data_IF_757107915265
#
_entry.id   IF_757107915265
#
_cell.length_a   1.000
_cell.length_b   1.000
_cell.length_c   1.000
_cell.angle_alpha   90.00
_cell.angle_beta   90.00
_cell.angle_gamma   90.00
#
_symmetry.space_group_name_H-M   'P 1'
#
loop_
_entity.id
_entity.type
_entity.pdbx_description
1 polymer ?
#
# COMPACT_ATOMS: atom_id res chain seq x y z
N UNK A 1 -2.84 -9.45 11.34
CA UNK A 1 -1.91 -8.64 12.40
C UNK A 1 -1.57 -7.85 11.70
N UNK A 2 -1.44 -6.65 12.45
CA UNK A 2 -1.05 -5.49 11.97
C UNK A 2 0.41 -5.22 11.72
N UNK A 3 0.71 -4.81 10.58
CA UNK A 3 1.94 -4.10 10.50
C UNK A 3 2.72 -3.43 11.38
N UNK A 4 2.50 -2.78 12.17
CA UNK A 4 2.56 -1.68 13.19
C UNK A 4 3.29 -2.64 14.63
N UNK A 5 3.18 -3.84 14.73
CA UNK A 5 3.47 -5.24 15.10
C UNK A 5 4.34 -5.42 15.12
N UNK A 6 4.97 -5.29 14.17
CA UNK A 6 6.19 -5.78 13.11
C UNK A 6 7.65 -4.33 13.93
N UNK A 7 7.31 -3.57 12.92
CA UNK A 7 7.69 -2.26 13.62
C UNK A 7 8.11 -2.01 14.74
N UNK A 8 6.94 -2.57 16.27
CA UNK A 8 7.18 -2.03 17.33
C UNK A 8 8.29 -2.70 17.67
N UNK A 9 8.86 -4.03 17.33
CA UNK A 9 10.09 -4.72 17.48
C UNK A 9 11.41 -4.05 16.91
N UNK A 10 11.24 -3.38 16.20
CA UNK A 10 12.32 -2.82 15.84
C UNK A 10 12.88 -1.64 16.45
N UNK A 11 12.04 -0.62 17.68
CA UNK A 11 12.25 0.06 18.47
C UNK A 11 12.44 -0.96 19.59
N UNK A 12 13.57 0.00 20.42
CA UNK A 12 13.72 -0.16 22.03
C UNK A 12 12.57 0.24 23.11
N UNK A 13 11.72 -0.30 23.58
CA UNK A 13 11.24 0.29 24.47
C UNK A 13 11.61 0.42 26.20
N UNK A 14 11.79 1.55 26.25
CA UNK A 14 12.47 2.02 27.54
C UNK A 14 11.25 1.08 28.67
N UNK A 15 12.14 0.67 29.27
CA UNK A 15 11.33 -0.50 30.87
C UNK A 15 10.86 0.86 31.69
N UNK A 16 11.50 1.74 31.87
CA UNK A 16 11.36 2.52 32.84
C UNK A 16 9.62 3.88 32.42
N UNK A 17 9.41 3.77 31.29
CA UNK A 17 8.14 4.05 30.67
C UNK A 17 7.33 4.16 31.21
N UNK A 18 6.30 5.15 31.90
CA UNK A 18 5.35 4.80 33.15
C UNK A 18 3.85 4.78 32.63
N UNK A 19 3.82 5.35 30.69
CA UNK A 19 2.86 5.93 29.86
C UNK A 19 2.79 5.02 28.62
N UNK A 20 2.21 4.57 27.99
CA UNK A 20 2.27 4.08 26.57
C UNK A 20 0.83 4.72 26.07
N UNK A 21 1.06 5.60 24.50
CA UNK A 21 0.26 6.29 23.90
C UNK A 21 -0.74 5.10 23.23
N UNK A 22 -1.74 5.18 22.83
CA UNK A 22 -1.88 5.02 21.52
C UNK A 22 -1.85 5.55 20.36
N UNK A 23 -0.95 4.11 19.30
CA UNK A 23 -0.57 4.42 18.04
C UNK A 23 -1.39 4.02 16.77
N UNK A 24 -2.27 3.94 17.15
CA UNK A 24 -4.05 2.87 16.85
C UNK A 24 -4.67 2.37 17.19
N UNK A 25 -5.89 2.14 16.52
CA UNK A 25 -7.05 1.12 17.53
C UNK A 25 -6.35 -0.13 18.56
N UNK A 26 -5.41 -0.34 17.50
CA UNK A 26 -4.83 -1.69 18.40
C UNK A 26 -2.88 -1.50 18.76
N UNK A 27 -2.48 -0.38 18.76
CA UNK A 27 -1.48 -0.69 18.87
C UNK A 27 -0.59 0.90 20.10
N UNK A 28 -0.01 0.19 20.58
CA UNK A 28 0.20 1.44 21.74
C UNK A 28 1.99 1.00 21.88
N UNK A 29 2.32 2.39 21.84
CA UNK A 29 3.55 2.54 21.56
C UNK A 29 3.95 3.46 23.32
N UNK A 30 5.47 3.57 23.25
CA UNK A 30 5.83 4.30 24.48
C UNK A 30 6.84 5.85 24.11
N UNK A 31 6.75 7.16 24.38
CA UNK A 31 6.69 8.27 24.05
C UNK A 31 8.72 8.07 23.89
N UNK A 32 9.23 7.33 24.38
CA UNK A 32 10.38 7.26 25.15
C UNK A 32 10.94 6.08 24.14
N UNK A 33 10.04 5.64 23.45
CA UNK A 33 10.54 4.39 22.78
C UNK A 33 11.81 4.69 21.35
N UNK A 34 12.98 4.46 21.23
CA UNK A 34 13.86 4.16 20.09
C UNK A 34 14.04 3.55 19.05
N UNK A 35 14.43 3.77 18.16
CA UNK A 35 14.60 2.84 16.95
C UNK A 35 16.31 2.33 17.09
N UNK A 36 16.16 0.93 16.86
CA UNK A 36 17.00 0.05 17.44
C UNK A 36 18.28 0.28 16.38
N UNK A 37 19.84 0.81 16.90
CA UNK A 37 20.46 1.33 16.25
C UNK A 37 21.59 0.00 15.72
N UNK A 38 21.50 -1.08 15.94
CA UNK A 38 21.59 -2.40 15.38
C UNK A 38 21.28 -2.82 13.82
N UNK A 39 20.05 -2.05 13.52
CA UNK A 39 19.47 -2.08 12.42
C UNK A 39 19.28 -1.02 11.30
N UNK A 40 19.13 0.15 12.06
CA UNK A 40 18.54 1.51 11.70
C UNK A 40 20.31 2.68 11.69
N UNK A 41 20.27 3.06 11.04
CA UNK A 41 22.00 4.17 11.11
C UNK A 41 21.12 5.82 11.14
N UNK A 42 21.34 6.50 11.26
CA UNK A 42 21.59 7.81 11.31
C UNK A 42 22.29 8.38 9.97
N UNK A 43 23.35 7.52 9.74
CA UNK A 43 23.92 8.04 8.35
C UNK A 43 24.09 6.52 7.37
N UNK A 44 24.10 7.32 6.02
CA UNK A 44 24.58 5.71 5.05
C UNK A 44 25.76 5.84 5.24
N UNK A 45 26.06 4.50 5.11
CA UNK A 45 26.99 3.25 4.93
C UNK A 45 26.94 2.21 4.15
N UNK A 46 27.69 1.14 3.74
CA UNK A 46 28.16 0.09 2.93
C UNK A 46 26.86 -1.07 3.66
N UNK A 47 26.52 -1.09 5.10
CA UNK A 47 25.61 -1.67 5.81
C UNK A 47 24.23 -1.37 6.02
N UNK A 48 23.76 0.22 5.56
CA UNK A 48 22.59 0.26 5.73
C UNK A 48 22.67 1.73 4.67
N UNK A 49 22.73 1.16 3.00
CA UNK A 49 22.67 2.34 2.22
C UNK A 49 21.74 2.95 1.42
N UNK A 50 20.44 2.44 2.59
CA UNK A 50 18.83 2.95 2.14
C UNK A 50 18.66 3.90 2.33
N UNK A 51 17.92 5.16 2.35
CA UNK A 51 17.20 6.14 3.25
C UNK A 51 15.54 6.07 3.58
N UNK A 52 15.55 5.16 4.39
CA UNK A 52 14.04 5.12 5.00
C UNK A 52 12.91 6.00 5.05
N UNK A 53 13.43 7.25 5.98
CA UNK A 53 13.43 8.47 5.82
C UNK A 53 14.28 9.55 6.18
N UNK A 54 14.59 10.96 6.42
CA UNK A 54 14.87 11.63 6.57
C UNK A 54 16.06 11.26 7.72
N UNK A 55 17.44 10.98 7.57
CA UNK A 55 18.69 10.59 8.92
C UNK A 55 18.29 9.09 9.36
N UNK A 56 17.47 8.12 8.54
CA UNK A 56 17.08 7.33 9.08
C UNK A 56 17.15 6.09 7.69
N UNK A 57 18.73 6.03 8.00
CA UNK A 57 18.91 4.49 6.68
C UNK A 57 18.94 3.14 7.59
N UNK A 58 18.82 2.03 6.13
CA UNK A 58 18.51 0.99 6.42
C UNK A 58 19.21 -0.15 5.74
N UNK A 59 19.44 -1.12 5.50
CA UNK A 59 19.88 -2.23 4.93
C UNK A 59 19.73 -3.83 4.88
N UNK A 60 20.31 -4.73 4.76
CA UNK A 60 20.15 -6.23 5.02
C UNK A 60 19.49 -6.77 6.31
N UNK A 61 20.09 -5.97 7.25
CA UNK A 61 19.78 -6.51 9.02
C UNK A 61 18.67 -6.06 9.00
N UNK A 62 17.90 -4.74 8.51
CA UNK A 62 16.68 -4.52 8.73
C UNK A 62 15.04 -5.62 8.02
N UNK A 63 16.27 -6.06 6.71
CA UNK A 63 15.18 -6.68 5.84
C UNK A 63 14.88 -8.26 6.52
N UNK A 64 15.91 -8.98 6.74
CA UNK A 64 16.35 -9.75 7.25
C UNK A 64 15.64 -9.90 8.42
N UNK A 65 15.71 -9.11 9.79
CA UNK A 65 15.09 -9.16 10.95
C UNK A 65 13.63 -9.05 10.61
N UNK A 66 12.80 -8.22 9.71
CA UNK A 66 11.08 -8.07 9.63
C UNK A 66 10.97 -9.16 8.11
N UNK A 67 11.26 -9.64 7.25
CA UNK A 67 11.14 -11.23 6.55
C UNK A 67 11.47 -12.32 7.31
N UNK A 68 12.57 -12.71 8.47
CA UNK A 68 12.56 -13.25 9.25
C UNK A 68 11.29 -13.61 10.11
N UNK A 69 11.05 -12.48 10.47
CA UNK A 69 9.31 -12.87 11.76
C UNK A 69 8.67 -13.07 10.70
N UNK A 70 7.77 -12.90 9.53
CA UNK A 70 7.19 -12.93 8.83
C UNK A 70 7.37 -14.23 8.27
N UNK A 71 7.94 -14.66 7.95
CA UNK A 71 8.38 -16.44 8.16
C UNK A 71 8.14 -17.26 9.15
N UNK A 72 8.28 -16.74 10.18
CA UNK A 72 8.43 -17.72 11.72
C UNK A 72 6.64 -17.27 12.54
N UNK A 73 6.10 -16.62 11.66
CA UNK A 73 4.47 -16.71 12.21
C UNK A 73 3.46 -17.83 12.10
N UNK A 74 3.24 -18.32 13.38
CA UNK A 74 2.23 -19.67 13.23
C UNK A 74 1.11 -19.45 12.66
N UNK A 75 1.09 -20.45 11.70
CA UNK A 75 -0.40 -20.43 11.32
C UNK A 75 -1.63 -21.00 11.93
N UNK A 76 -2.89 -20.16 11.61
CA UNK A 76 -4.02 -20.22 12.66
C UNK A 76 -4.23 -22.27 12.55
N UNK A 77 -4.67 -22.41 12.86
CA UNK A 77 -5.31 -23.81 13.16
C UNK A 77 -6.59 -23.99 12.17
N UNK A 78 -7.26 -23.15 11.96
CA UNK A 78 -8.37 -22.71 11.33
C UNK A 78 -8.48 -21.79 10.49
N UNK A 79 -8.58 -22.52 9.24
CA UNK A 79 -8.19 -20.95 8.05
C UNK A 79 -9.77 -20.14 7.97
N UNK A 80 -9.20 -18.78 8.02
CA UNK A 80 -10.64 -17.81 7.62
C UNK A 80 -9.56 -16.73 6.79
N UNK A 81 -10.26 -15.85 6.32
CA UNK A 81 -9.98 -14.47 5.57
C UNK A 81 -9.31 -13.78 7.01
N UNK A 82 -8.48 -12.87 6.58
CA UNK A 82 -7.81 -12.08 7.56
C UNK A 82 -7.17 -11.34 6.36
N UNK A 83 -7.50 -10.03 6.67
CA UNK A 83 -6.60 -8.79 5.66
C UNK A 83 -5.32 -8.50 6.56
N UNK A 84 -4.72 -8.95 5.97
CA UNK A 84 -3.23 -8.50 6.11
C UNK A 84 -2.42 -8.12 4.81
N UNK A 85 -1.24 -7.24 5.08
CA UNK A 85 -0.39 -6.61 4.14
C UNK A 85 0.84 -7.57 4.26
N UNK A 86 1.38 -8.68 4.94
CA UNK A 86 2.26 -9.48 5.28
C UNK A 86 1.94 -10.07 3.68
N UNK A 87 1.16 -10.91 3.26
CA UNK A 87 1.24 -11.64 2.42
C UNK A 87 1.88 -10.88 1.25
N UNK A 88 1.76 -9.66 1.08
CA UNK A 88 2.53 -9.06 0.04
C UNK A 88 3.84 -9.00 0.31
N UNK A 89 4.12 -8.47 1.26
CA UNK A 89 5.81 -8.75 1.24
C UNK A 89 6.22 -10.46 0.95
N UNK A 90 5.71 -11.29 1.53
CA UNK A 90 5.95 -12.71 0.59
C UNK A 90 5.80 -12.81 -0.72
N UNK A 91 4.84 -12.26 -1.44
CA UNK A 91 4.57 -12.47 -2.57
C UNK A 91 5.94 -11.70 -3.43
N UNK A 92 5.95 -10.64 -2.89
CA UNK A 92 7.34 -9.63 -3.31
C UNK A 92 8.29 -10.66 -3.32
N UNK A 93 9.15 -10.93 -1.93
CA UNK A 93 9.95 -11.99 -1.83
C UNK A 93 9.90 -13.46 -2.74
N UNK A 94 8.88 -13.64 -2.98
CA UNK A 94 8.72 -14.54 -3.53
C UNK A 94 8.93 -14.55 -5.27
N UNK A 95 8.86 -13.31 -5.78
CA UNK A 95 8.47 -12.50 -7.01
C UNK A 95 10.21 -12.14 -7.20
N UNK A 96 11.07 -11.85 -6.35
CA UNK A 96 12.48 -11.37 -6.66
C UNK A 96 13.24 -12.79 -6.65
N UNK A 97 12.98 -13.88 -5.80
CA UNK A 97 13.38 -15.02 -5.98
C UNK A 97 13.08 -15.75 -7.29
N UNK A 98 11.83 -15.53 -8.27
CA UNK A 98 11.41 -16.49 -9.32
C UNK A 98 11.89 -15.39 -10.77
N UNK A 99 12.48 -14.26 -10.11
CA UNK A 99 12.77 -13.15 -11.46
C UNK A 99 14.00 -13.17 -11.59
N UNK A 100 14.35 -13.03 -10.18
CA UNK A 100 15.99 -12.61 -10.14
C UNK A 100 16.66 -11.43 -10.46
N UNK A 101 15.41 -10.20 -10.09
CA UNK A 101 15.47 -9.32 -10.29
C UNK A 101 15.01 -8.17 -8.55
N UNK A 102 15.36 -7.19 -8.26
CA UNK A 102 14.90 -6.31 -7.12
C UNK A 102 13.50 -6.05 -7.91
N UNK A 103 12.28 -5.93 -6.89
CA UNK A 103 10.92 -5.81 -7.34
C UNK A 103 10.71 -4.34 -7.76
N UNK A 104 11.09 -3.53 -7.24
CA UNK A 104 11.15 -2.26 -8.01
C UNK A 104 11.71 -2.06 -9.34
N UNK A 105 12.29 -2.71 -9.83
CA UNK A 105 13.28 -2.44 -11.07
C UNK A 105 12.05 -3.73 -11.89
N UNK A 106 11.56 -4.88 -11.63
CA UNK A 106 10.69 -5.74 -11.95
C UNK A 106 10.03 -5.39 -12.60
N UNK A 107 9.09 -4.51 -11.52
CA UNK A 107 7.50 -3.70 -11.68
C UNK A 107 7.97 -2.46 -12.78
N UNK A 108 9.10 -1.98 -13.04
CA UNK A 108 9.14 -0.79 -13.70
C UNK A 108 9.44 -1.21 -14.70
N UNK A 109 10.37 -2.25 -15.10
CA UNK A 109 10.64 -2.67 -16.74
C UNK A 109 9.21 -3.72 -17.13
N UNK A 110 8.35 -4.36 -16.52
CA UNK A 110 7.65 -5.41 -16.95
C UNK A 110 5.97 -4.09 -16.66
N UNK A 111 6.03 -3.70 -16.14
CA UNK A 111 4.63 -2.65 -15.82
C UNK A 111 4.53 -1.41 -16.23
N UNK A 112 5.38 -0.60 -16.32
CA UNK A 112 5.19 0.77 -15.69
C UNK A 112 6.10 1.20 -16.92
N UNK A 113 6.58 1.24 -17.42
CA UNK A 113 7.82 1.73 -18.86
C UNK A 113 6.93 1.06 -19.91
N UNK A 114 6.30 0.11 -19.81
CA UNK A 114 5.21 -0.57 -21.25
C UNK A 114 4.13 0.51 -21.03
N UNK A 115 3.98 0.68 -19.98
CA UNK A 115 2.51 1.73 -19.63
C UNK A 115 2.58 3.11 -20.28
N UNK A 116 4.22 3.37 -20.45
CA UNK A 116 4.30 4.79 -20.68
C UNK A 116 4.04 5.36 -18.96
N UNK A 117 4.22 5.18 -17.83
CA UNK A 117 3.75 5.40 -16.71
C UNK A 117 5.03 5.70 -15.49
N UNK A 118 5.54 6.45 -16.31
CA UNK A 118 7.17 6.86 -16.00
C UNK A 118 7.38 7.85 -14.67
N UNK A 119 6.10 8.27 -14.13
CA UNK A 119 5.83 8.62 -13.14
C UNK A 119 5.48 7.61 -11.58
N UNK A 120 5.42 6.56 -12.03
CA UNK A 120 5.18 5.55 -11.45
C UNK A 120 6.29 4.92 -10.89
N UNK A 121 6.63 4.85 -9.75
CA UNK A 121 7.93 4.45 -9.17
C UNK A 121 7.97 4.72 -7.43
N UNK A 122 8.90 3.57 -7.38
CA UNK A 122 9.19 3.33 -5.53
C UNK A 122 10.59 4.63 -5.15
N UNK A 123 10.45 4.86 -4.34
CA UNK A 123 11.48 6.07 -3.79
C UNK A 123 12.01 7.23 -4.73
N UNK A 124 10.54 8.24 -4.82
CA UNK A 124 10.31 8.52 -5.22
C UNK A 124 11.68 10.21 -5.12
N UNK A 125 12.16 10.33 -4.49
CA UNK A 125 13.23 11.19 -3.81
C UNK A 125 14.70 10.99 -5.04
N UNK A 126 14.46 9.72 -5.67
CA UNK A 126 15.72 9.30 -6.50
C UNK A 126 15.79 9.42 -7.89
N UNK A 127 14.20 10.42 -8.52
CA UNK A 127 13.81 10.66 -9.65
C UNK A 127 13.27 12.55 -9.55
N UNK A 128 12.45 12.05 -8.59
CA UNK A 128 11.69 12.99 -8.38
C UNK A 128 12.37 14.44 -7.48
N UNK A 129 11.68 15.40 -7.67
CA UNK A 129 11.87 16.94 -6.44
C UNK A 129 10.61 16.56 -5.70
N UNK A 130 11.44 17.07 -4.42
CA UNK A 130 10.42 16.92 -3.54
C UNK A 130 9.20 17.89 -3.11
N UNK A 131 9.17 18.84 -3.93
CA UNK A 131 8.04 19.67 -4.49
C UNK A 131 6.78 18.92 -5.51
N UNK A 132 7.49 17.88 -5.99
CA UNK A 132 6.26 17.14 -6.90
C UNK A 132 5.51 15.77 -6.30
N UNK A 133 5.93 15.49 -4.57
CA UNK A 133 5.49 15.05 -4.11
C UNK A 133 4.84 15.45 -2.92
N UNK A 134 3.57 14.85 -2.66
CA UNK A 134 2.54 15.11 -1.62
C UNK A 134 2.99 14.65 -0.32
N UNK A 135 3.34 15.65 0.91
CA UNK A 135 3.59 14.68 1.45
C UNK A 135 2.40 14.14 2.71
N UNK A 136 2.64 13.02 3.29
CA UNK A 136 1.52 12.04 3.88
C UNK A 136 1.66 12.41 5.27
N UNK A 137 1.79 12.29 6.39
CA UNK A 137 1.77 12.43 7.95
C UNK A 137 2.81 12.95 8.76
N UNK A 138 2.86 13.53 9.57
CA UNK A 138 3.79 13.87 10.82
C UNK A 138 4.02 12.38 12.00
N UNK A 139 4.73 11.59 11.18
CA UNK A 139 4.62 10.05 11.94
C UNK A 139 5.28 10.97 13.59
N UNK A 140 4.68 10.24 14.18
CA UNK A 140 5.02 10.91 16.13
C UNK A 140 5.43 9.91 16.61
N UNK A 141 5.25 8.51 15.77
CA UNK A 141 5.54 6.98 16.01
C UNK A 141 6.99 6.28 16.02
N UNK A 142 7.59 6.43 14.60
CA UNK A 142 8.87 5.53 14.00
C UNK A 142 9.98 6.61 13.98
N UNK A 143 9.38 7.60 12.76
CA UNK A 143 10.02 8.64 12.29
C UNK A 143 10.65 9.61 13.10
N UNK A 144 9.38 10.12 13.19
CA UNK A 144 9.38 11.91 14.29
C UNK A 144 9.53 12.84 13.80
N UNK A 145 9.08 12.54 12.08
CA UNK A 145 9.07 14.03 11.32
C UNK A 145 7.98 13.92 10.41
N UNK A 146 7.58 14.75 9.32
CA UNK A 146 7.02 14.50 7.82
C UNK A 146 7.79 13.67 7.36
N UNK A 147 6.64 12.60 7.01
CA UNK A 147 6.97 12.03 5.85
C UNK A 147 6.66 12.01 4.58
N UNK A 148 7.49 12.61 4.11
CA UNK A 148 7.73 13.48 2.71
C UNK A 148 8.21 12.88 1.59
N UNK A 149 8.11 12.37 0.70
CA UNK A 149 9.02 11.61 -0.25
C UNK A 149 9.66 9.76 -0.03
N UNK A 150 9.10 9.59 1.30
CA UNK A 150 9.30 8.35 1.64
C UNK A 150 7.67 7.83 2.00
N UNK A 151 8.02 6.17 1.57
CA UNK A 151 6.32 5.48 2.04
C UNK A 151 6.16 5.71 3.32
N UNK A 152 4.53 5.75 3.20
CA UNK A 152 3.82 5.75 4.68
C UNK A 152 3.95 4.72 5.21
N UNK A 153 3.82 3.76 5.04
CA UNK A 153 3.69 2.15 5.60
C UNK A 153 5.14 2.00 6.58
N UNK A 154 5.42 1.94 7.42
CA UNK A 154 6.36 1.58 7.88
C UNK A 154 7.15 0.34 7.70
N UNK A 155 6.15 -0.93 7.82
CA UNK A 155 7.50 -2.07 7.54
C UNK A 155 8.18 -1.99 6.21
N UNK A 156 7.05 -1.01 4.74
CA UNK A 156 7.86 -1.14 3.81
C UNK A 156 8.85 -0.13 3.56
N UNK A 157 8.86 0.83 4.61
CA UNK A 157 10.26 1.78 4.81
C UNK A 157 11.17 0.67 5.57
N UNK A 158 10.98 0.49 6.34
CA UNK A 158 12.17 -0.82 7.10
C UNK A 158 12.27 -1.65 6.36
N UNK A 159 11.87 -2.31 5.26
CA UNK A 159 12.24 -3.05 3.82
C UNK A 159 12.82 -1.91 3.13
N UNK A 160 13.74 -0.76 2.88
CA UNK A 160 14.23 0.07 2.18
C UNK A 160 12.96 1.08 1.25
N UNK A 161 12.12 1.34 1.60
CA UNK A 161 10.56 1.79 0.75
C UNK A 161 10.77 1.19 -0.34
N UNK A 162 10.60 0.09 -0.51
CA UNK A 162 10.29 -1.10 -1.87
C UNK A 162 9.54 -2.20 -1.20
N UNK A 163 8.39 -2.39 -1.23
CA UNK A 163 7.16 -3.97 -0.56
C UNK A 163 6.19 -4.10 -1.47
N UNK A 164 5.72 -5.05 -1.39
CA UNK A 164 4.45 -5.62 -2.16
C UNK A 164 3.08 -5.50 -1.73
N UNK A 165 3.04 -4.73 -0.19
CA UNK A 165 2.03 -4.15 0.05
C UNK A 165 1.67 -2.36 -0.04
N UNK A 166 2.97 -1.75 -0.06
CA UNK A 166 3.08 -0.28 -0.36
C UNK A 166 4.37 0.26 -0.82
N UNK A 167 4.24 1.40 -1.39
CA UNK A 167 5.68 2.10 -1.68
C UNK A 167 5.56 2.72 -2.81
N UNK A 168 4.38 2.08 -3.65
CA UNK A 168 4.28 3.30 -4.93
C UNK A 168 3.62 4.61 -5.08
N UNK A 169 4.40 5.36 -5.41
CA UNK A 169 4.12 6.91 -5.75
C UNK A 169 3.32 6.93 -7.18
N UNK A 170 2.64 7.29 -7.62
CA UNK A 170 2.21 7.88 -8.93
C UNK A 170 1.65 8.88 -9.16
N UNK A 171 1.46 9.29 -10.42
CA UNK A 171 -0.06 10.36 -10.91
C UNK A 171 -1.14 9.95 -10.89
N UNK A 172 -2.07 10.49 -10.73
CA UNK A 172 -3.72 9.77 -11.40
C UNK A 172 -3.48 9.59 -13.10
N UNK A 173 -2.64 10.04 -13.97
CA UNK A 173 -2.68 9.66 -15.28
C UNK A 173 -1.83 8.57 -15.56
N UNK A 174 -0.73 8.19 -14.33
CA UNK A 174 0.00 6.94 -14.62
C UNK A 174 -1.29 5.72 -13.89
N UNK A 175 -2.14 5.99 -13.13
CA UNK A 175 -2.89 4.93 -12.41
C UNK A 175 -4.39 4.91 -13.24
N UNK A 176 -4.40 6.00 -14.18
CA UNK A 176 -5.04 6.32 -15.33
C UNK A 176 -4.91 4.95 -16.62
N UNK A 177 -3.47 4.66 -17.01
CA UNK A 177 -3.03 3.87 -17.66
C UNK A 177 -2.67 2.41 -17.33
N UNK A 178 -3.24 2.39 -15.81
CA UNK A 178 -3.01 0.78 -15.37
C UNK A 178 -4.36 0.63 -15.43
N UNK A 179 -5.34 1.76 -14.68
CA UNK A 179 -6.64 0.99 -14.90
C UNK A 179 -6.96 0.57 -16.33
N UNK A 180 -6.57 1.40 -17.16
CA UNK A 180 -7.32 0.98 -18.11
C UNK A 180 -6.87 -0.49 -19.43
N UNK A 181 -5.73 -0.54 -18.90
CA UNK A 181 -4.86 -2.04 -19.48
C UNK A 181 -5.68 -2.66 -18.53
N UNK A 182 -6.54 -2.82 -17.43
CA UNK A 182 -7.05 -3.74 -16.43
C UNK A 182 -8.45 -3.46 -17.12
N UNK A 183 -9.42 -2.43 -17.86
CA UNK A 183 -9.87 -2.63 -18.32
C UNK A 183 -9.95 -3.39 -19.57
N UNK A 184 -9.19 -2.86 -20.28
CA UNK A 184 -8.96 -3.71 -21.80
C UNK A 184 -8.13 -4.71 -21.24
N UNK A 185 -8.47 -6.18 -20.33
CA UNK A 185 -8.22 -7.26 -20.39
C UNK A 185 -6.91 -7.52 -20.45
N UNK A 186 -5.81 -6.45 -20.13
CA UNK A 186 -4.39 -6.47 -19.94
C UNK A 186 -3.77 -6.07 -21.16
N UNK A 187 -4.25 -5.26 -21.55
CA UNK A 187 -3.72 -3.88 -23.38
C UNK A 187 -3.62 -2.64 -22.85
N UNK A 188 -2.46 -1.76 -23.34
CA UNK A 188 -2.76 -0.67 -23.65
C UNK A 188 -2.03 -0.11 -25.05
N UNK A 189 -2.68 0.52 -25.41
CA UNK A 189 -2.79 0.73 -26.53
C UNK A 189 -1.76 -0.08 -27.54
N UNK A 190 -1.40 -0.49 -27.89
CA UNK A 190 -0.63 -1.67 -28.55
C UNK A 190 0.12 -2.68 -27.84
N UNK A 191 -0.07 -2.28 -26.85
CA UNK A 191 1.23 -3.25 -25.70
C UNK A 191 0.31 -4.43 -25.01
N UNK A 192 0.55 -5.67 -25.18
CA UNK A 192 -0.09 -6.72 -23.87
C UNK A 192 0.97 -6.59 -22.59
N UNK A 193 0.17 -6.44 -21.60
CA UNK A 193 1.15 -6.60 -20.13
C UNK A 193 0.47 -7.57 -19.47
N UNK A 194 -0.88 -8.20 -19.33
CA UNK A 194 -1.45 -9.14 -18.89
C UNK A 194 -2.02 -9.99 -20.00
N UNK A 195 -2.29 -11.33 -19.64
CA UNK A 195 -3.30 -12.53 -20.81
C UNK A 195 -4.78 -11.72 -20.32
N UNK A 196 -5.76 -11.75 -20.90
CA UNK A 196 -7.09 -11.56 -20.67
C UNK A 196 -7.42 -12.86 -19.58
N UNK A 197 -7.39 -13.72 -19.65
CA UNK A 197 -7.91 -14.92 -18.74
C UNK A 197 -6.35 -14.57 -17.24
N UNK A 198 -5.54 -14.08 -17.28
CA UNK A 198 -4.73 -13.56 -15.90
C UNK A 198 -5.72 -12.66 -15.19
N UNK A 199 -6.51 -11.06 -15.82
CA UNK A 199 -6.92 -10.11 -15.59
C UNK A 199 -8.24 -10.86 -15.15
N UNK A 200 -8.89 -11.87 -15.47
CA UNK A 200 -10.29 -12.39 -15.44
C UNK A 200 -9.64 -13.45 -13.73
N UNK A 201 -8.94 -13.44 -13.90
CA UNK A 201 -8.40 -14.79 -12.87
C UNK A 201 -8.45 -14.13 -11.43
N UNK A 202 -7.50 -12.94 -11.68
CA UNK A 202 -7.10 -11.75 -10.05
C UNK A 202 -8.51 -11.21 -10.25
N UNK A 203 -9.26 -10.62 -10.61
CA UNK A 203 -10.60 -9.57 -10.99
C UNK A 203 -11.90 -10.22 -10.49
N UNK A 204 -11.74 -11.43 -10.42
CA UNK A 204 -12.86 -12.51 -9.68
C UNK A 204 -12.81 -13.06 -8.25
N UNK A 205 -13.96 -12.70 -7.84
CA UNK A 205 -13.85 -13.47 -6.62
C UNK A 205 -13.71 -15.03 -6.43
N UNK A 206 -12.99 -15.60 -5.87
CA UNK A 206 -12.49 -16.91 -5.42
C UNK A 206 -12.50 -17.54 -4.28
N UNK A 207 -13.12 -16.81 -3.32
CA UNK A 207 -13.66 -17.58 -1.87
C UNK A 207 -15.01 -17.09 -1.51
N UNK A 208 -15.47 -18.12 -0.99
CA UNK A 208 -17.78 -18.05 -0.68
C UNK A 208 -17.43 -17.34 1.22
N UNK A 209 -16.32 -16.99 1.24
CA UNK A 209 -16.51 -16.37 2.74
C UNK A 209 -15.61 -14.80 2.26
N UNK A 210 -15.48 -14.43 1.41
CA UNK A 210 -14.47 -13.18 0.91
C UNK A 210 -14.77 -12.77 -0.41
N UNK A 211 -15.19 -11.36 -0.52
CA UNK A 211 -15.71 -10.26 -1.33
C UNK A 211 -14.52 -10.30 -2.30
N UNK A 212 -12.80 -10.52 -1.91
CA UNK A 212 -11.92 -10.06 -2.98
C UNK A 212 -11.78 -11.09 -3.94
N UNK A 213 -10.80 -10.21 -5.26
CA UNK A 213 -10.48 -11.32 -6.32
C UNK A 213 -9.02 -11.58 -5.15
N UNK A 214 -7.95 -12.10 -6.12
CA UNK A 214 -5.91 -11.91 -5.84
C UNK A 214 -5.46 -10.57 -5.94
N UNK A 215 -5.86 -9.78 -4.55
CA UNK A 215 -5.27 -8.82 -4.67
C UNK A 215 -6.57 -7.43 -4.21
N UNK A 216 -6.84 -7.51 -5.58
CA UNK A 216 -8.13 -6.40 -5.70
C UNK A 216 -9.58 -6.74 -4.38
N UNK A 217 -9.74 -5.59 -4.08
CA UNK A 217 -11.21 -5.53 -3.35
C UNK A 217 -12.29 -5.41 -4.26
N UNK A 218 -13.67 -5.48 -3.80
CA UNK A 218 -14.35 -5.67 -4.77
C UNK A 218 -15.70 -5.13 -3.75
N UNK A 219 -16.56 -4.42 -4.36
CA UNK A 219 -17.96 -4.38 -3.88
C UNK A 219 -18.73 -5.60 -2.66
N UNK A 220 -19.33 -4.85 -1.58
CA UNK A 220 -19.94 -5.97 -0.82
C UNK A 220 -21.46 -5.97 -0.95
N UNK A 221 -22.19 -6.55 -2.21
CA UNK A 221 -22.84 -6.35 -3.21
C UNK A 221 -24.47 -6.89 -1.76
N UNK A 222 -24.12 -7.50 -1.43
CA UNK A 222 -25.06 -8.68 -0.03
C UNK A 222 -24.88 -7.48 0.77
N UNK A 223 -24.10 -6.60 1.14
CA UNK A 223 -24.40 -5.83 2.36
C UNK A 223 -23.62 -4.88 2.11
N UNK A 224 -24.26 -3.67 1.89
CA UNK A 224 -23.55 -2.21 0.66
C UNK A 224 -23.55 -1.45 2.27
N UNK A 225 -23.87 -1.40 3.24
CA UNK A 225 -23.38 -0.44 4.62
C UNK A 225 -21.92 -1.41 4.83
N UNK A 226 -21.69 -1.78 4.58
CA UNK A 226 -20.08 -2.75 4.76
C UNK A 226 -19.36 -2.88 3.49
N UNK A 227 -19.87 -1.79 2.30
CA UNK A 227 -19.04 -2.30 1.38
C UNK A 227 -17.96 -1.12 1.20
N UNK A 228 -16.53 -1.00 0.21
CA UNK A 228 -15.52 -0.21 0.26
C UNK A 228 -16.23 0.80 -0.53
N UNK A 229 -17.11 0.63 -1.40
CA UNK A 229 -17.98 1.65 -2.49
C UNK A 229 -19.25 1.87 -2.59
N UNK A 230 -19.77 2.90 -3.22
CA UNK A 230 -21.11 2.85 -3.03
C UNK A 230 -22.25 2.01 -3.67
N UNK A 231 -23.45 2.02 -3.44
CA UNK A 231 -24.41 0.82 -3.54
C UNK A 231 -24.60 0.98 -5.01
N UNK A 232 -24.47 1.58 -6.27
CA UNK A 232 -24.30 1.63 -7.47
C UNK A 232 -23.00 0.72 -8.03
N UNK A 233 -22.60 0.37 -7.24
CA UNK A 233 -21.12 -0.21 -7.64
C UNK A 233 -21.51 -1.94 -7.89
N UNK A 234 -21.47 -2.27 -8.99
CA UNK A 234 -22.04 -3.94 -9.71
C UNK A 234 -20.92 -4.84 -8.87
N UNK A 235 -21.44 -5.81 -9.21
CA UNK A 235 -20.50 -7.27 -8.29
C UNK A 235 -18.99 -7.37 -9.54
N UNK A 236 -19.04 -6.90 -10.64
CA UNK A 236 -18.21 -6.94 -11.62
C UNK A 236 -16.43 -5.63 -11.50
N UNK A 237 -17.01 -4.48 -10.38
CA UNK A 237 -16.06 -3.47 -9.76
C UNK A 237 -15.14 -4.19 -9.27
N UNK A 238 -13.98 -3.80 -9.30
CA UNK A 238 -12.61 -4.08 -8.70
C UNK A 238 -11.48 -3.09 -8.80
N UNK A 239 -11.26 -2.93 -7.93
CA UNK A 239 -10.03 -1.76 -6.67
C UNK A 239 -9.45 -2.18 -5.73
N UNK A 240 -8.86 -0.96 -5.38
CA UNK A 240 -8.18 -0.86 -3.88
C UNK A 240 -8.47 0.34 -3.17
N UNK A 241 -8.15 0.34 -1.58
CA UNK A 241 -8.47 1.35 -0.93
C UNK A 241 -6.55 1.64 -0.28
N UNK A 242 -6.16 2.44 -0.38
CA UNK A 242 -5.06 3.17 0.37
C UNK A 242 -5.37 3.44 1.65
N UNK A 243 -4.36 3.56 2.53
CA UNK A 243 -4.45 3.96 3.92
C UNK A 243 -4.08 5.70 3.83
N UNK A 244 -3.58 6.02 3.15
CA UNK A 244 -3.21 7.35 2.90
C UNK A 244 -4.38 8.26 2.57
N UNK A 245 -5.82 7.27 2.04
CA UNK A 245 -6.98 7.94 1.70
C UNK A 245 -6.91 8.15 0.14
N UNK A 246 -5.87 7.16 -0.79
CA UNK A 246 -6.00 7.11 -2.07
C UNK A 246 -6.76 5.94 -2.25
N UNK A 247 -7.75 6.29 -3.89
CA UNK A 247 -8.54 4.73 -4.47
C UNK A 247 -8.28 4.51 -5.63
N UNK A 248 -8.68 3.39 -6.31
CA UNK A 248 -9.28 3.61 -7.43
C UNK A 248 -10.41 2.26 -7.83
N UNK A 249 -11.04 2.12 -8.42
CA UNK A 249 -11.92 1.77 -8.74
C UNK A 249 -12.16 1.04 -10.08
N UNK A 250 -11.98 0.28 -10.96
CA UNK A 250 -12.59 -0.39 -12.47
C UNK A 250 -13.80 -0.73 -12.26
N UNK A 251 -14.67 -0.43 -13.25
CA UNK A 251 -15.74 -0.98 -13.52
C UNK A 251 -16.02 -1.64 -15.25
N UNK A 252 -16.07 -2.57 -15.28
CA UNK A 252 -16.03 -3.02 -16.84
C UNK A 252 -16.87 -3.19 -17.45
N UNK A 253 -18.69 -3.37 -16.62
CA UNK A 253 -19.94 -3.13 -17.00
C UNK A 253 -20.23 -1.50 -17.57
N UNK A 254 -19.29 -0.63 -17.25
CA UNK A 254 -20.04 1.04 -17.81
C UNK A 254 -18.74 1.08 -18.39
N UNK A 255 -17.62 0.48 -18.73
CA UNK A 255 -16.31 0.46 -19.54
C UNK A 255 -15.89 2.14 -18.69
N UNK A 256 -15.53 1.90 -17.37
CA UNK A 256 -15.15 3.32 -16.70
C UNK A 256 -14.16 2.66 -15.66
N UNK A 257 -13.32 4.12 -15.08
CA UNK A 257 -12.80 4.00 -13.77
C UNK A 257 -12.53 5.13 -13.16
N UNK A 258 -12.41 4.63 -12.06
CA UNK A 258 -12.21 5.99 -11.10
C UNK A 258 -10.91 6.19 -10.21
N UNK A 259 -10.56 7.26 -9.72
CA UNK A 259 -9.43 7.44 -9.47
C UNK A 259 -9.22 8.63 -8.20
N UNK A 260 -9.38 8.68 -7.04
CA UNK A 260 -9.53 9.35 -6.31
C UNK A 260 -7.70 9.39 -5.13
N UNK A 261 -7.05 10.29 -5.25
CA UNK A 261 -5.80 10.82 -4.50
C UNK A 261 -6.35 11.97 -3.74
N UNK A 262 -5.56 11.59 -2.38
CA UNK A 262 -5.40 12.13 -1.35
C UNK A 262 -4.73 11.95 -1.03
N UNK A 263 -4.11 12.54 0.88
CA UNK A 263 -3.40 12.57 1.45
C UNK A 263 -3.76 12.80 3.24
N UNK A 264 -5.55 12.13 2.97
CA UNK A 264 -6.49 12.09 4.50
C UNK A 264 -5.47 12.30 5.94
N UNK A 265 -4.22 11.50 5.99
CA UNK A 265 -3.05 11.20 6.85
C UNK A 265 -2.63 12.40 7.54
N UNK A 266 -2.42 13.44 6.27
CA UNK A 266 -1.81 14.81 6.74
C UNK A 266 -2.84 15.70 7.40
N UNK A 267 -1.95 16.39 8.37
CA UNK A 267 -0.67 16.18 9.34
C UNK A 267 -0.52 14.98 10.11
N UNK A 268 -2.01 14.63 10.51
CA UNK A 268 -1.80 13.06 11.17
C UNK A 268 -2.94 12.45 10.70
N UNK A 269 -2.80 10.99 10.99
CA UNK A 269 -3.45 9.70 10.74
C UNK A 269 -4.30 9.71 11.67
N UNK A 270 -5.04 10.05 13.05
CA UNK A 270 -5.87 10.42 13.87
C UNK A 270 -7.17 11.27 13.32
N UNK A 271 -6.55 12.04 12.13
CA UNK A 271 -7.99 12.36 11.26
C UNK A 271 -9.08 11.54 10.75
N UNK A 272 -10.21 11.52 11.55
CA UNK A 272 -11.32 10.68 11.25
C UNK A 272 -11.94 11.47 10.35
N UNK A 273 -12.34 12.80 10.30
CA UNK A 273 -13.65 13.57 9.80
C UNK A 273 -13.18 13.04 7.89
N UNK A 274 -12.35 12.54 7.30
CA UNK A 274 -12.59 11.94 6.16
C UNK A 274 -13.53 10.72 5.89
N UNK A 275 -13.23 9.61 6.59
CA UNK A 275 -14.00 8.65 7.26
C UNK A 275 -15.16 8.46 7.68
N UNK A 276 -15.10 9.81 8.27
CA UNK A 276 -16.94 10.23 8.96
C UNK A 276 -18.25 10.62 7.90
N UNK A 277 -17.49 11.05 6.87
CA UNK A 277 -18.15 11.53 5.69
C UNK A 277 -17.93 10.36 4.41
N UNK A 278 -17.97 9.27 5.09
CA UNK A 278 -17.30 8.71 3.51
C UNK A 278 -17.54 8.79 2.51
N UNK A 279 -16.14 9.61 2.45
CA UNK A 279 -16.25 10.54 1.18
C UNK A 279 -15.96 9.80 -0.34
N UNK A 280 -15.09 8.66 -0.15
CA UNK A 280 -14.65 7.62 -1.30
C UNK A 280 -15.83 6.83 -1.88
N UNK A 281 -16.64 6.17 -1.12
CA UNK A 281 -18.27 5.77 -1.86
C UNK A 281 -18.94 6.96 -2.05
N UNK A 282 -19.16 8.31 -1.44
CA UNK A 282 -20.08 9.62 -2.02
C UNK A 282 -19.34 9.80 -3.38
N UNK A 283 -18.00 10.24 -3.44
CA UNK A 283 -17.49 10.71 -4.46
C UNK A 283 -17.64 9.50 -5.90
N UNK A 284 -17.68 8.48 -5.84
CA UNK A 284 -18.03 7.19 -6.51
C UNK A 284 -19.13 7.05 -7.32
N UNK A 285 -20.32 7.28 -6.16
CA UNK A 285 -21.99 7.94 -5.72
C UNK A 285 -22.04 8.77 -7.14
N UNK A 286 -21.72 10.09 -6.90
CA UNK A 286 -21.77 10.82 -8.13
C UNK A 286 -20.91 11.21 -9.77
N UNK A 287 -20.30 9.83 -9.60
CA UNK A 287 -19.81 9.46 -10.87
C UNK A 287 -21.03 8.59 -11.64
N UNK A 288 -21.23 7.64 -10.92
CA UNK A 288 -22.39 7.27 -11.18
C UNK A 288 -23.78 7.34 -11.53
N UNK A 289 -24.37 8.72 -10.74
CA UNK A 289 -25.04 9.61 -11.00
C UNK A 289 -25.08 10.52 -12.53
N UNK A 290 -23.90 10.42 -12.72
CA UNK A 290 -23.28 11.51 -13.94
C UNK A 290 -23.57 10.96 -15.18
N UNK A 291 -23.39 9.72 -15.28
CA UNK A 291 -23.65 8.84 -16.25
C UNK A 291 -24.92 8.23 -16.71
N UNK A 292 -25.82 8.59 -15.30
CA UNK A 292 -27.05 7.49 -15.75
C UNK A 292 -28.28 9.23 -16.60
N UNK A 293 -27.54 10.58 -16.52
CA UNK A 293 -28.19 10.91 -17.20
C UNK A 293 -28.15 11.42 -18.38
#
# INVERSE_FOLDING_TARGET
MDTATYVGRLITNNPNAIHSYKIMENAWGQPDARVRTDIVADASSAANPVEAARGMWVGQAAFDTIMGRIYNIPLRSTPRYNYSCLNFCLLMDMEQHLTGQPHDRFVTDSIWAPLGAYNACYRPTLSHKLSQIAPTEYDNYLRRQLVHGYVHDETAAMLGGVSGNAGVFASADDLAKLCQMWLNGGVYGDVRVLSEPTVKLFTTTKSPTCRRGLGFDKPNVEDPDYSPTCEEAGASVYGHLGFTGTVFWVDPENDMFFIFLTNRVNPTRDNDAFDEVNIRPELFRQVYKSIAE
#
